data_IF_320063723970
#
_entry.id   IF_320063723970
#
_cell.length_a   1.000
_cell.length_b   1.000
_cell.length_c   1.000
_cell.angle_alpha   90.00
_cell.angle_beta   90.00
_cell.angle_gamma   90.00
#
_symmetry.space_group_name_H-M   'P 1'
#
loop_
_entity.id
_entity.type
_entity.pdbx_description
1 polymer ?
#
# COMPACT_ATOMS: atom_id res chain seq x y z
N UNK A 1 -18.76 -2.06 -14.94
CA UNK A 1 -18.52 -1.32 -13.71
C UNK A 1 -18.08 0.30 -14.50
N UNK A 2 -18.84 1.31 -14.77
CA UNK A 2 -17.75 2.38 -15.54
C UNK A 2 -16.74 3.12 -14.84
N UNK A 3 -16.73 2.98 -13.08
CA UNK A 3 -15.61 4.01 -12.83
C UNK A 3 -14.70 2.64 -11.94
N UNK A 4 -14.31 1.71 -12.33
CA UNK A 4 -13.19 0.82 -11.61
C UNK A 4 -11.94 1.55 -12.04
N UNK A 5 -11.29 1.91 -10.85
CA UNK A 5 -9.95 2.32 -10.52
C UNK A 5 -8.62 1.88 -10.85
N UNK A 6 -7.87 1.87 -12.16
CA UNK A 6 -7.14 1.61 -12.42
C UNK A 6 -7.13 0.89 -13.45
N UNK A 7 -8.49 0.78 -14.00
CA UNK A 7 -8.99 0.48 -15.21
C UNK A 7 -9.42 1.15 -16.01
N UNK A 8 -10.51 1.73 -15.69
CA UNK A 8 -11.51 2.84 -16.62
C UNK A 8 -11.61 4.18 -15.84
N UNK A 9 -10.84 4.08 -14.59
CA UNK A 9 -10.50 5.31 -13.62
C UNK A 9 -8.51 5.34 -13.20
N UNK A 10 -8.57 6.53 -13.37
CA UNK A 10 -6.79 6.47 -13.06
C UNK A 10 -7.03 6.21 -11.31
N UNK A 11 -5.65 5.93 -11.06
CA UNK A 11 -5.51 5.29 -9.73
C UNK A 11 -4.59 6.90 -9.44
N UNK A 12 -4.38 7.76 -8.37
CA UNK A 12 -4.06 8.53 -7.82
C UNK A 12 -3.43 8.43 -6.45
N UNK A 13 -2.19 7.81 -6.65
CA UNK A 13 -1.17 7.59 -5.53
C UNK A 13 -0.68 8.46 -4.69
N UNK A 14 0.00 8.23 -3.42
CA UNK A 14 0.11 9.48 -2.31
C UNK A 14 1.39 9.22 -2.89
N UNK A 15 1.92 11.01 -2.98
CA UNK A 15 2.60 11.47 -3.26
C UNK A 15 3.55 11.76 -1.44
N UNK A 16 2.69 11.90 -0.44
CA UNK A 16 3.65 11.44 0.63
C UNK A 16 3.30 10.52 1.82
N UNK A 17 3.52 9.54 1.95
CA UNK A 17 2.64 8.35 2.53
C UNK A 17 3.80 8.34 3.90
N UNK A 18 2.87 7.99 5.16
CA UNK A 18 4.12 8.10 5.96
C UNK A 18 4.56 6.67 6.03
N UNK A 19 3.68 5.63 5.69
CA UNK A 19 4.35 3.93 5.13
C UNK A 19 4.23 3.91 4.16
N UNK A 20 4.94 2.81 3.17
CA UNK A 20 4.90 2.29 1.77
C UNK A 20 4.72 1.20 2.05
N UNK A 21 3.84 -0.01 1.81
CA UNK A 21 4.26 -1.44 1.84
C UNK A 21 4.42 -1.92 0.60
N UNK A 22 5.30 -3.15 0.65
CA UNK A 22 6.00 -3.74 -0.91
C UNK A 22 5.18 -5.31 -0.73
N UNK A 23 4.15 -5.12 -1.30
CA UNK A 23 3.29 -6.37 -1.31
C UNK A 23 3.73 -7.27 -2.78
N UNK A 24 5.41 -7.25 -2.70
CA UNK A 24 5.96 -8.38 -3.69
C UNK A 24 6.28 -8.95 -2.79
N UNK A 25 6.96 -8.56 -1.65
CA UNK A 25 6.98 -9.69 -0.24
C UNK A 25 5.70 -10.77 0.27
N UNK A 26 6.46 -11.74 1.13
CA UNK A 26 5.33 -12.75 2.20
C UNK A 26 4.72 -11.71 3.10
N UNK A 27 3.58 -11.67 3.22
CA UNK A 27 2.44 -10.98 4.17
C UNK A 27 3.11 -10.95 5.27
N UNK A 28 3.64 -11.78 5.76
CA UNK A 28 4.50 -11.72 7.24
C UNK A 28 5.40 -10.38 7.43
N UNK A 29 6.44 -10.31 6.00
CA UNK A 29 7.44 -9.18 6.37
C UNK A 29 6.56 -7.83 6.21
N UNK A 30 5.40 -7.91 5.38
CA UNK A 30 4.44 -6.62 4.97
C UNK A 30 4.38 -6.10 6.60
N UNK A 31 3.52 -6.91 7.22
CA UNK A 31 2.82 -6.93 8.49
C UNK A 31 4.21 -6.36 9.70
N UNK A 32 5.38 -7.13 9.57
CA UNK A 32 6.40 -7.02 10.29
C UNK A 32 6.89 -5.31 10.10
N UNK A 33 6.97 -4.45 8.82
CA UNK A 33 7.28 -3.53 8.16
C UNK A 33 6.47 -2.30 8.76
N UNK A 34 5.34 -2.86 8.97
CA UNK A 34 3.94 -1.91 9.60
C UNK A 34 4.36 -1.92 11.06
N UNK A 35 4.28 -2.95 11.73
CA UNK A 35 4.72 -2.91 13.08
C UNK A 35 5.75 -2.24 13.55
N UNK A 36 6.94 -2.21 12.82
CA UNK A 36 8.37 -1.31 13.26
C UNK A 36 7.91 0.09 12.93
N UNK A 37 7.53 0.05 12.18
CA UNK A 37 6.94 1.72 11.55
C UNK A 37 6.20 2.37 12.79
N UNK A 38 5.22 1.74 13.62
CA UNK A 38 4.12 1.60 14.96
C UNK A 38 5.24 1.72 16.16
N UNK A 39 6.56 1.61 16.13
CA UNK A 39 7.30 0.68 17.30
C UNK A 39 6.55 -0.20 18.31
N UNK A 40 6.16 -1.44 17.67
CA UNK A 40 4.95 -2.48 17.99
C UNK A 40 5.79 -3.92 18.04
#
# INVERSE_FOLDING_TARGET
MPDFSGISAPYEAPTSPEIRVDTTRPIDDCVGHILERLGL
#
